data_IF_625228299946
#
_entry.id   IF_625228299946
#
_cell.length_a   1.000
_cell.length_b   1.000
_cell.length_c   1.000
_cell.angle_alpha   90.00
_cell.angle_beta   90.00
_cell.angle_gamma   90.00
#
_symmetry.space_group_name_H-M   'P 1'
#
loop_
_entity.id
_entity.type
_entity.pdbx_description
1 polymer ?
#
# COMPACT_ATOMS: atom_id res chain seq x y z
N UNK A 1 -15.89 13.30 6.72
CA UNK A 1 -17.13 12.89 5.95
C UNK A 1 -15.83 11.65 5.50
N UNK A 2 -17.00 10.34 5.38
CA UNK A 2 -16.75 9.14 4.94
C UNK A 2 -16.67 9.59 3.29
N UNK A 3 -15.69 8.05 2.52
CA UNK A 3 -16.12 7.80 1.36
C UNK A 3 -17.29 8.03 0.45
N UNK A 4 -18.07 7.42 0.91
CA UNK A 4 -19.43 6.84 0.52
C UNK A 4 -20.30 8.68 0.45
N UNK A 5 -20.03 9.50 1.56
CA UNK A 5 -20.95 10.26 1.95
C UNK A 5 -20.46 11.45 0.76
N UNK A 6 -19.28 11.40 0.39
CA UNK A 6 -18.47 12.20 -0.22
C UNK A 6 -19.17 11.89 -2.04
N UNK A 7 -18.82 10.47 -1.98
CA UNK A 7 -19.29 10.59 -3.46
C UNK A 7 -21.09 11.03 -3.97
N UNK A 8 -22.28 10.56 -2.91
CA UNK A 8 -23.31 11.06 -2.60
C UNK A 8 -23.76 12.20 -2.55
N UNK A 9 -23.06 13.10 -1.89
CA UNK A 9 -23.15 14.52 -2.48
C UNK A 9 -22.62 15.41 -3.70
N UNK A 10 -21.43 14.53 -4.65
CA UNK A 10 -21.37 14.62 -5.82
C UNK A 10 -22.05 14.16 -6.55
N UNK A 11 -22.94 13.56 -6.15
CA UNK A 11 -24.59 13.19 -7.19
C UNK A 11 -24.03 11.62 -7.71
N UNK A 12 -22.62 11.32 -7.79
CA UNK A 12 -22.26 9.99 -8.13
C UNK A 12 -23.26 8.88 -7.71
N UNK A 13 -23.46 7.78 -8.62
CA UNK A 13 -25.14 7.35 -8.53
C UNK A 13 -24.82 6.11 -9.56
N UNK A 14 -25.87 4.84 -9.47
CA UNK A 14 -25.86 4.03 -9.96
C UNK A 14 -25.70 3.68 -11.75
N UNK A 15 -25.15 3.24 -12.31
CA UNK A 15 -24.55 3.51 -13.53
C UNK A 15 -23.16 3.94 -13.72
N UNK A 16 -22.56 4.45 -12.58
CA UNK A 16 -21.43 5.15 -13.06
C UNK A 16 -20.15 4.47 -12.69
N UNK A 17 -18.92 4.81 -12.99
CA UNK A 17 -17.79 3.88 -12.95
C UNK A 17 -16.60 5.48 -11.90
N UNK A 18 -16.29 4.54 -10.87
CA UNK A 18 -15.31 5.23 -10.12
C UNK A 18 -13.88 3.94 -9.69
N UNK A 19 -12.91 4.46 -10.39
CA UNK A 19 -11.42 4.04 -9.96
C UNK A 19 -10.81 4.12 -9.30
N UNK A 20 -10.59 2.88 -8.07
CA UNK A 20 -10.00 2.06 -7.12
C UNK A 20 -8.89 1.77 -6.95
N UNK A 21 -8.31 1.91 -6.09
CA UNK A 21 -7.11 1.24 -5.74
C UNK A 21 -7.31 -0.22 -5.53
N UNK A 22 -6.11 -1.17 -6.44
CA UNK A 22 -6.96 -2.47 -6.06
C UNK A 22 -5.86 -2.84 -4.38
N UNK A 23 -4.88 -2.70 -4.26
CA UNK A 23 -4.13 -3.08 -2.88
C UNK A 23 -5.17 -2.27 -1.74
N UNK A 24 -5.55 -2.79 -0.78
CA UNK A 24 -5.89 -2.93 0.53
C UNK A 24 -6.94 -1.89 0.45
N UNK A 25 -7.21 -1.25 1.62
CA UNK A 25 -8.56 -0.39 1.74
C UNK A 25 -9.92 -0.70 1.79
N UNK A 26 -10.27 -2.04 1.56
CA UNK A 26 -11.54 -2.80 1.25
C UNK A 26 -12.95 -1.73 1.22
N UNK A 27 -12.74 -0.83 2.24
CA UNK A 27 -13.77 0.18 2.80
C UNK A 27 -14.33 0.75 1.82
N UNK A 28 -13.41 1.70 1.26
CA UNK A 28 -13.53 2.33 -0.19
C UNK A 28 -14.36 1.20 -1.16
N UNK A 29 -13.68 0.48 -1.67
CA UNK A 29 -14.73 -0.19 -2.51
C UNK A 29 -15.44 -0.27 -2.14
N UNK A 30 -15.96 -0.95 -0.96
CA UNK A 30 -17.19 -1.27 -0.57
C UNK A 30 -17.75 -0.20 -0.50
N UNK A 31 -17.45 1.07 0.07
CA UNK A 31 -18.44 2.18 -0.48
C UNK A 31 -18.92 2.51 -1.62
N UNK A 32 -18.29 2.28 -2.45
CA UNK A 32 -18.45 2.03 -4.04
C UNK A 32 -19.77 1.25 -4.80
N UNK A 33 -19.47 -0.02 -4.15
CA UNK A 33 -20.58 -1.00 -4.19
C UNK A 33 -21.67 -1.06 -3.73
N UNK A 34 -21.46 -0.30 -2.40
CA UNK A 34 -22.89 -0.16 -1.41
C UNK A 34 -23.64 1.33 -2.15
N UNK A 35 -23.17 2.07 -3.03
CA UNK A 35 -23.56 3.42 -3.58
C UNK A 35 -24.55 2.40 -4.82
N UNK A 36 -24.12 1.61 -5.30
CA UNK A 36 -24.70 0.87 -6.53
C UNK A 36 -23.74 1.06 -7.78
N UNK A 37 -22.75 1.60 -7.84
CA UNK A 37 -21.62 2.06 -8.49
C UNK A 37 -20.22 1.15 -8.49
N UNK A 38 -20.06 1.42 -10.01
CA UNK A 38 -19.22 0.05 -10.32
C UNK A 38 -17.79 0.35 -9.94
N UNK A 39 -16.85 -0.41 -8.98
CA UNK A 39 -16.21 -0.33 -8.78
C UNK A 39 -14.61 -0.50 -9.91
N UNK A 40 -13.60 0.39 -10.21
CA UNK A 40 -13.13 0.27 -11.81
C UNK A 40 -11.97 0.20 -11.01
N UNK A 41 -10.90 -0.91 -11.13
CA UNK A 41 -9.77 -1.32 -10.21
C UNK A 41 -8.70 -1.17 -11.09
N UNK A 42 -7.46 0.22 -10.49
CA UNK A 42 -6.36 0.54 -11.43
C UNK A 42 -5.08 -0.14 -10.40
N UNK A 43 -4.38 -0.36 -11.55
CA UNK A 43 -2.59 -0.87 -11.14
C UNK A 43 -2.13 -0.07 -9.80
N UNK A 44 -1.21 -0.62 -9.07
CA UNK A 44 -0.52 0.54 -8.21
C UNK A 44 0.79 1.33 -8.33
N UNK A 45 1.65 1.83 -7.91
CA UNK A 45 3.02 2.30 -8.63
C UNK A 45 3.72 1.39 -7.05
N UNK A 46 4.95 0.61 -8.07
CA UNK A 46 5.53 -0.31 -7.51
C UNK A 46 6.28 0.18 -6.18
N UNK A 47 7.02 1.36 -6.19
CA UNK A 47 7.84 1.76 -5.02
C UNK A 47 6.77 2.38 -3.79
N UNK A 48 5.71 3.11 -4.31
CA UNK A 48 4.56 3.70 -3.06
C UNK A 48 3.40 3.00 -2.63
N UNK A 49 3.50 1.45 -3.55
CA UNK A 49 1.79 1.27 -3.25
C UNK A 49 0.54 2.02 -3.38
N UNK A 50 0.25 3.86 -3.44
CA UNK A 50 -0.64 4.27 -3.96
C UNK A 50 -0.87 4.06 -5.13
N UNK A 51 -2.12 4.22 -5.48
CA UNK A 51 -2.82 4.23 -6.96
C UNK A 51 -1.43 4.95 -8.02
N UNK A 52 -1.46 4.30 -9.27
CA UNK A 52 -0.82 5.31 -10.47
C UNK A 52 -1.56 5.71 -11.16
N UNK A 53 -1.20 7.10 -11.61
CA UNK A 53 -1.89 7.87 -12.70
C UNK A 53 -1.78 7.46 -13.52
N UNK A 54 -0.72 6.49 -14.09
CA UNK A 54 -0.94 6.13 -15.75
C UNK A 54 -1.61 4.69 -15.74
N UNK A 55 -1.73 4.38 -14.46
CA UNK A 55 -3.06 3.08 -14.47
C UNK A 55 -4.30 3.10 -14.23
N UNK A 56 -4.41 4.73 -13.75
CA UNK A 56 -5.61 5.31 -13.86
C UNK A 56 -6.06 5.75 -15.04
N UNK A 57 -5.20 6.32 -15.97
CA UNK A 57 -5.73 6.95 -17.19
C UNK A 57 -6.12 5.61 -18.52
N UNK A 58 -5.10 4.75 -17.85
CA UNK A 58 -5.69 3.22 -18.88
C UNK A 58 -7.05 2.51 -18.65
N UNK A 59 -7.58 2.94 -17.64
CA UNK A 59 -8.71 2.39 -17.23
C UNK A 59 -10.67 3.30 -17.43
N UNK A 60 -10.03 4.43 -17.44
CA UNK A 60 -10.99 5.74 -17.61
C UNK A 60 -11.98 5.19 -18.90
N UNK A 61 -13.05 5.04 -18.59
CA UNK A 61 -14.36 4.98 -19.78
C UNK A 61 -14.99 6.09 -19.98
N UNK A 62 -15.78 6.40 -21.14
CA UNK A 62 -17.22 7.43 -21.17
C UNK A 62 -17.96 7.17 -19.40
N UNK A 63 -17.69 6.20 -18.96
CA UNK A 63 -18.84 6.05 -17.79
C UNK A 63 -17.47 6.53 -16.24
N UNK A 64 -16.45 6.91 -16.37
CA UNK A 64 -16.03 7.33 -15.47
C UNK A 64 -16.40 8.82 -14.71
N UNK A 65 -16.78 8.58 -13.60
CA UNK A 65 -17.07 9.72 -12.82
C UNK A 65 -15.98 10.54 -11.86
N UNK A 66 -15.61 9.46 -11.03
CA UNK A 66 -14.46 9.52 -10.01
C UNK A 66 -13.38 8.86 -10.10
N UNK A 67 -12.37 9.54 -9.42
CA UNK A 67 -11.13 8.13 -8.98
C UNK A 67 -10.70 8.85 -7.27
N UNK A 68 -10.65 7.57 -6.69
CA UNK A 68 -10.09 7.54 -5.18
C UNK A 68 -8.73 7.30 -4.74
N UNK A 69 -8.12 8.64 -4.60
CA UNK A 69 -6.63 8.35 -4.18
C UNK A 69 -6.88 7.91 -2.66
N UNK A 70 -5.94 7.39 -2.22
CA UNK A 70 -5.61 6.49 -0.88
C UNK A 70 -3.93 6.22 -0.58
N UNK A 71 -3.84 7.23 0.49
CA UNK A 71 -2.41 7.35 0.94
C UNK A 71 -2.18 5.99 1.97
N UNK A 72 -1.00 5.44 1.15
CA UNK A 72 -0.44 4.07 2.04
C UNK A 72 1.19 4.11 2.92
N UNK A 73 0.53 3.19 3.58
CA UNK A 73 1.68 3.07 4.89
C UNK A 73 2.61 4.55 5.36
N UNK A 74 1.84 5.65 5.27
CA UNK A 74 2.37 6.83 5.78
C UNK A 74 2.96 7.38 4.42
N UNK A 75 2.89 7.04 3.09
CA UNK A 75 3.30 7.16 1.86
C UNK A 75 1.99 8.17 1.23
N UNK A 76 2.60 9.75 1.18
CA UNK A 76 1.27 10.22 -0.07
C UNK A 76 1.08 9.66 -1.47
N UNK A 77 -0.36 9.61 -1.64
CA UNK A 77 -0.78 9.26 -3.50
C UNK A 77 -0.10 10.57 -4.12
N UNK A 78 0.37 10.72 -5.28
CA UNK A 78 0.40 11.77 -6.29
C UNK A 78 -0.78 12.40 -6.45
N UNK A 79 -1.19 13.20 -5.55
CA UNK A 79 -2.47 13.87 -5.80
C UNK A 79 -3.16 14.94 -6.98
N UNK A 80 -1.20 15.36 -7.04
CA UNK A 80 -1.24 16.38 -8.05
C UNK A 80 -1.53 15.67 -9.57
N UNK A 81 -0.63 14.24 -10.26
CA UNK A 81 -1.03 13.89 -11.15
C UNK A 81 -1.87 13.49 -11.31
N UNK A 82 -3.04 12.61 -10.29
CA UNK A 82 -4.54 11.98 -9.83
C UNK A 82 -5.07 12.95 -10.16
N UNK A 83 -5.15 14.54 -9.62
CA UNK A 83 -5.87 15.61 -10.48
C UNK A 83 -5.64 15.90 -11.87
N UNK A 84 -4.43 16.10 -12.13
CA UNK A 84 -4.23 16.22 -13.64
C UNK A 84 -5.11 15.33 -14.67
N UNK A 85 -5.54 13.78 -13.89
CA UNK A 85 -5.75 12.74 -15.09
C UNK A 85 -7.33 13.07 -14.77
N UNK A 86 -8.01 13.54 -13.70
CA UNK A 86 -9.23 14.25 -13.42
C UNK A 86 -9.63 15.39 -14.39
N UNK A 87 -8.84 16.47 -14.23
CA UNK A 87 -9.23 17.38 -15.31
C UNK A 87 -9.07 17.14 -16.81
N UNK A 88 -8.19 16.22 -16.91
CA UNK A 88 -8.50 15.69 -18.34
C UNK A 88 -9.44 15.34 -18.88
N UNK A 89 -10.01 13.75 -18.18
CA UNK A 89 -11.01 13.05 -18.63
C UNK A 89 -12.04 13.89 -17.38
N UNK A 90 -12.89 14.68 -16.93
CA UNK A 90 -13.71 15.44 -16.17
C UNK A 90 -14.09 14.59 -15.18
N UNK A 91 -12.96 14.01 -14.07
CA UNK A 91 -13.45 13.12 -13.13
C UNK A 91 -13.40 13.88 -11.33
N UNK A 92 -14.06 13.12 -10.96
CA UNK A 92 -13.67 14.02 -9.64
C UNK A 92 -12.28 13.10 -8.97
N UNK A 93 -11.60 13.96 -8.44
CA UNK A 93 -10.66 12.95 -7.68
C UNK A 93 -10.90 13.00 -6.20
N UNK A 94 -11.07 11.99 -5.64
CA UNK A 94 -10.83 12.27 -3.98
C UNK A 94 -9.63 11.39 -3.00
N UNK A 95 -9.39 12.33 -1.97
CA UNK A 95 -8.48 11.76 -0.96
C UNK A 95 -8.81 10.95 -0.40
N UNK A 96 -8.29 10.28 0.19
CA UNK A 96 -8.35 9.44 1.25
C UNK A 96 -7.53 8.68 2.19
N UNK A 97 -7.69 9.18 3.31
CA UNK A 97 -6.53 9.07 4.30
C UNK A 97 -6.66 7.18 4.60
N UNK A 98 -5.44 6.73 4.81
CA UNK A 98 -5.77 5.00 4.92
C UNK A 98 -5.55 5.35 6.35
N UNK A 99 -7.14 5.02 7.08
CA UNK A 99 -7.36 4.66 8.46
C UNK A 99 -5.79 4.35 9.62
N UNK A 100 -5.25 5.25 10.24
CA UNK A 100 -4.16 4.57 10.62
C UNK A 100 -4.42 3.48 11.50
N UNK A 101 -3.41 3.05 11.11
CA UNK A 101 -2.75 1.32 12.43
C UNK A 101 -2.51 1.85 13.55
N UNK A 102 -2.40 3.28 13.75
CA UNK A 102 -2.09 4.18 14.77
C UNK A 102 -2.20 5.18 15.14
N UNK A 103 -3.35 5.01 16.39
CA UNK A 103 -3.73 6.23 17.60
C UNK A 103 -2.76 7.69 17.50
N UNK A 104 -1.42 6.86 17.89
CA UNK A 104 -0.32 8.00 18.24
C UNK A 104 0.37 8.42 16.86
N UNK A 105 0.16 8.15 15.45
CA UNK A 105 0.65 8.67 14.51
C UNK A 105 0.58 10.04 14.36
N UNK A 106 -0.68 10.36 14.91
CA UNK A 106 -0.83 11.85 14.46
C UNK A 106 -0.37 12.78 15.87
N UNK A 107 0.33 12.25 16.72
CA UNK A 107 1.23 13.10 17.80
C UNK A 107 2.37 13.59 17.28
N UNK A 108 2.86 14.73 17.76
CA UNK A 108 3.56 15.67 17.31
C UNK A 108 4.96 14.95 17.81
N UNK A 109 5.88 14.41 16.67
CA UNK A 109 7.74 14.02 17.19
C UNK A 109 7.36 12.63 16.49
N UNK A 110 6.23 11.70 16.85
CA UNK A 110 6.12 10.43 16.04
C UNK A 110 6.69 9.86 14.94
N UNK A 111 6.49 10.42 13.83
CA UNK A 111 6.58 10.17 12.31
C UNK A 111 8.46 10.53 12.23
N UNK A 112 8.77 11.41 13.08
CA UNK A 112 10.45 11.91 13.17
C UNK A 112 11.31 10.84 13.82
N UNK A 113 10.64 10.10 14.89
CA UNK A 113 11.32 9.23 15.70
C UNK A 113 10.99 7.84 14.81
N UNK A 114 10.37 7.67 14.05
CA UNK A 114 9.95 6.57 13.31
C UNK A 114 11.01 6.70 11.80
N UNK A 115 10.81 7.81 11.68
CA UNK A 115 12.32 8.22 10.27
C UNK A 115 13.57 7.98 10.84
N UNK A 116 13.72 8.00 12.18
CA UNK A 116 15.34 7.96 12.76
C UNK A 116 15.57 5.95 12.90
N UNK A 117 14.36 5.48 13.22
CA UNK A 117 14.57 4.01 13.05
C UNK A 117 14.77 3.84 11.72
N UNK A 118 13.94 4.38 10.58
CA UNK A 118 14.05 3.70 8.90
C UNK A 118 15.39 4.12 8.86
N UNK A 119 15.72 5.34 8.81
CA UNK A 119 17.19 5.37 8.93
C UNK A 119 18.41 4.48 9.09
N UNK A 120 18.34 4.24 10.55
CA UNK A 120 19.08 3.03 11.00
C UNK A 120 18.73 1.60 9.80
N UNK A 121 17.45 1.43 9.24
CA UNK A 121 17.46 0.05 9.01
C UNK A 121 17.96 0.15 7.47
N UNK A 122 17.21 1.15 6.93
CA UNK A 122 17.55 1.41 5.36
C UNK A 122 19.20 0.98 4.74
N UNK A 123 19.89 2.20 5.99
CA UNK A 123 21.37 2.00 5.99
C UNK A 123 22.01 1.02 5.97
N UNK A 124 21.30 -0.30 6.71
CA UNK A 124 22.03 -1.51 7.34
C UNK A 124 21.42 -2.88 6.62
N UNK A 125 19.63 -2.55 6.19
CA UNK A 125 19.19 -3.69 5.57
C UNK A 125 19.60 -4.23 4.26
N UNK A 126 20.07 -5.44 3.92
CA UNK A 126 20.58 -5.87 2.76
C UNK A 126 20.13 -7.23 2.13
N UNK A 127 18.81 -7.71 3.29
CA UNK A 127 17.74 -9.08 3.16
C UNK A 127 17.15 -8.99 2.32
N UNK A 128 15.99 -7.53 2.35
CA UNK A 128 15.46 -7.20 1.54
C UNK A 128 15.45 -6.06 1.11
N UNK A 129 14.80 -5.93 -0.10
CA UNK A 129 14.13 -4.50 -0.46
C UNK A 129 13.26 -3.71 -0.16
N UNK A 130 14.11 -2.60 0.78
CA UNK A 130 13.39 -1.40 1.68
C UNK A 130 12.51 -0.27 0.70
N UNK A 131 12.00 0.58 1.78
CA UNK A 131 10.97 1.50 0.69
C UNK A 131 11.80 2.31 0.06
N UNK A 132 11.63 2.94 -1.03
CA UNK A 132 12.29 3.84 -1.62
C UNK A 132 11.94 5.22 -0.65
N UNK A 133 13.20 5.94 0.05
CA UNK A 133 12.77 7.61 0.41
C UNK A 133 11.88 8.50 -0.81
N UNK A 134 10.80 8.93 -0.04
CA UNK A 134 9.86 9.99 0.31
C UNK A 134 9.97 11.07 0.53
N UNK A 135 9.59 12.07 0.08
CA UNK A 135 9.31 13.61 1.27
C UNK A 135 8.17 13.54 2.27
N UNK A 136 8.35 13.29 3.44
CA UNK A 136 7.32 13.12 4.16
C UNK A 136 6.71 11.93 4.38
N UNK A 137 7.58 11.24 4.24
CA UNK A 137 6.98 9.31 4.61
C UNK A 137 7.03 9.24 6.28
N UNK A 138 5.65 9.04 6.62
CA UNK A 138 5.38 8.69 8.14
C UNK A 138 6.11 7.57 8.99
N UNK A 139 5.79 6.55 7.82
CA UNK A 139 6.12 5.19 8.24
C UNK A 139 5.37 4.37 9.32
N UNK A 140 4.14 4.85 8.88
CA UNK A 140 2.91 4.19 10.01
C UNK A 140 2.86 2.79 9.89
N UNK A 141 3.53 1.98 8.38
CA UNK A 141 4.02 0.88 7.87
C UNK A 141 5.49 0.87 7.53
N UNK A 142 6.24 0.18 7.86
CA UNK A 142 7.55 0.04 7.54
C UNK A 142 7.65 -1.38 6.09
N UNK A 143 7.29 -1.01 5.06
CA UNK A 143 6.92 -2.79 4.60
C UNK A 143 8.09 -2.27 3.44
N UNK A 144 8.45 -3.67 3.27
CA UNK A 144 9.68 -3.78 2.70
C UNK A 144 9.37 -5.31 1.28
N UNK A 145 10.06 -5.19 0.56
CA UNK A 145 9.88 -6.42 -0.56
C UNK A 145 11.15 -7.38 -0.12
N UNK A 146 10.05 -8.54 0.04
CA UNK A 146 11.03 -9.46 0.39
C UNK A 146 11.64 -9.98 -1.05
N UNK A 147 12.89 -10.65 -1.52
CA UNK A 147 13.52 -10.84 -2.92
C UNK A 147 13.09 -12.51 -3.05
N UNK A 148 13.44 -13.02 -4.48
CA UNK A 148 12.56 -14.55 -4.51
C UNK A 148 11.70 -14.13 -5.87
N UNK A 149 10.55 -14.96 -6.06
CA UNK A 149 9.61 -15.29 -7.21
C UNK A 149 8.34 -15.34 -6.24
N UNK A 150 8.10 -14.24 -5.51
CA UNK A 150 7.25 -13.94 -4.34
C UNK A 150 6.46 -14.92 -3.45
N UNK A 151 5.06 -15.73 -3.93
CA UNK A 151 5.11 -16.83 -3.04
C UNK A 151 5.23 -18.21 -3.17
N UNK A 152 6.14 -18.93 -2.98
CA UNK A 152 5.97 -19.46 -1.08
C UNK A 152 7.15 -18.41 -0.54
N UNK A 153 7.85 -17.80 -1.31
CA UNK A 153 9.51 -17.48 -0.40
C UNK A 153 8.97 -16.17 0.39
N UNK A 154 8.26 -15.49 0.45
CA UNK A 154 7.71 -14.28 1.09
C UNK A 154 7.30 -15.08 2.49
N UNK A 155 6.35 -15.91 2.30
CA UNK A 155 5.42 -16.55 3.55
C UNK A 155 6.57 -17.78 4.41
N UNK A 156 7.48 -17.96 3.50
CA UNK A 156 8.67 -18.82 4.04
C UNK A 156 10.50 -17.77 5.25
N UNK A 157 10.42 -16.39 4.47
CA UNK A 157 10.73 -15.62 4.94
C UNK A 157 10.56 -15.12 6.28
N UNK A 158 8.68 -14.56 6.19
CA UNK A 158 7.43 -14.35 7.07
C UNK A 158 7.82 -15.34 7.99
N UNK A 159 7.97 -16.43 7.95
CA UNK A 159 7.67 -17.23 9.01
C UNK A 159 9.39 -17.75 9.68
N UNK A 160 10.26 -17.96 9.19
CA UNK A 160 11.39 -17.61 9.24
C UNK A 160 11.85 -16.61 10.17
N UNK A 161 11.62 -15.40 10.32
CA UNK A 161 11.68 -13.87 10.73
C UNK A 161 11.13 -14.24 12.08
N UNK A 162 9.77 -14.15 12.12
CA UNK A 162 9.01 -14.74 13.44
C UNK A 162 9.54 -15.93 14.16
N UNK A 163 10.36 -16.51 13.93
CA UNK A 163 10.96 -17.70 14.78
C UNK A 163 12.15 -17.40 15.23
N UNK A 164 12.70 -15.82 14.32
CA UNK A 164 13.91 -15.07 14.91
C UNK A 164 13.65 -14.19 16.44
N UNK A 165 12.17 -14.06 16.34
CA UNK A 165 11.78 -13.29 17.63
C UNK A 165 11.60 -11.48 16.61
N UNK A 166 11.30 -11.52 15.54
CA UNK A 166 10.94 -10.40 14.80
C UNK A 166 9.61 -10.29 14.39
N UNK A 167 8.62 -9.45 14.98
CA UNK A 167 6.93 -9.70 14.49
C UNK A 167 7.10 -8.89 12.80
N UNK A 168 6.01 -9.62 11.91
CA UNK A 168 5.83 -9.28 10.90
C UNK A 168 5.00 -9.53 10.06
N UNK A 169 4.21 -9.03 9.14
CA UNK A 169 2.80 -9.55 8.34
C UNK A 169 2.65 -9.24 7.18
N UNK A 170 1.85 -9.43 6.44
CA UNK A 170 1.66 -9.42 5.32
C UNK A 170 1.02 -8.15 5.16
N UNK A 171 1.24 -6.77 4.60
CA UNK A 171 -0.05 -5.48 5.22
C UNK A 171 -1.25 -5.92 4.03
N UNK A 172 -1.35 -5.77 2.98
CA UNK A 172 -2.50 -6.46 1.97
C UNK A 172 -1.98 -8.23 1.32
N UNK A 173 -2.31 -9.13 2.46
CA UNK A 173 -2.67 -10.44 1.50
C UNK A 173 -3.06 -10.97 0.56
N UNK A 174 -4.34 -10.06 0.07
CA UNK A 174 -5.11 -10.72 -1.30
C UNK A 174 -5.53 -9.38 -2.23
N UNK A 175 -5.36 -8.92 -2.98
CA UNK A 175 -6.04 -8.13 -3.88
C UNK A 175 -7.33 -7.88 -3.72
N UNK A 176 -7.92 -6.96 -3.40
CA UNK A 176 -9.65 -6.50 -3.69
C UNK A 176 -10.48 -7.47 -4.54
N UNK A 177 -9.61 -7.32 -5.88
CA UNK A 177 -10.24 -7.53 -6.99
C UNK A 177 -10.32 -9.51 -7.53
N UNK A 178 -10.00 -9.73 -6.37
CA UNK A 178 -9.89 -11.16 -5.51
C UNK A 178 -10.83 -11.77 -4.63
N UNK A 179 -11.29 -11.19 -3.93
CA UNK A 179 -11.92 -10.87 -2.39
C UNK A 179 -13.46 -11.58 -3.35
N UNK A 180 -14.32 -12.31 -2.88
CA UNK A 180 -15.50 -13.13 -2.99
C UNK A 180 -16.56 -11.30 -3.75
N UNK A 181 -16.43 -10.78 -2.61
CA UNK A 181 -17.51 -9.47 -2.52
C UNK A 181 -17.26 -8.82 -3.99
N UNK A 182 -16.13 -8.22 -3.74
CA UNK A 182 -15.22 -7.22 -4.72
C UNK A 182 -14.55 -7.95 -6.50
N UNK A 183 -14.96 -9.04 -6.41
CA UNK A 183 -13.95 -10.37 -7.67
C UNK A 183 -14.48 -9.73 -9.21
N UNK A 184 -13.20 -9.30 -9.31
CA UNK A 184 -13.26 -9.34 -11.15
C UNK A 184 -12.32 -9.74 -11.62
N UNK A 185 -12.72 -9.98 -13.26
CA UNK A 185 -11.75 -10.62 -13.83
C UNK A 185 -10.96 -9.47 -14.18
N UNK A 186 -9.50 -9.21 -13.77
CA UNK A 186 -8.79 -8.10 -14.10
C UNK A 186 -7.66 -8.79 -13.66
N UNK A 187 -6.26 -8.10 -14.03
CA UNK A 187 -4.96 -8.69 -13.61
C UNK A 187 -4.32 -7.24 -13.45
N UNK A 188 -3.51 -6.99 -12.52
CA UNK A 188 -2.85 -5.84 -12.18
C UNK A 188 -1.51 -6.30 -11.67
N UNK A 189 -0.39 -6.04 -12.67
CA UNK A 189 0.60 -6.69 -12.43
C UNK A 189 1.64 -6.30 -11.04
N UNK A 190 1.50 -5.05 -11.09
CA UNK A 190 2.33 -4.71 -9.64
C UNK A 190 1.51 -4.66 -8.45
N UNK A 191 0.05 -4.93 -8.51
CA UNK A 191 -0.70 -4.89 -7.58
C UNK A 191 -0.43 -6.65 -7.17
N UNK A 192 -0.56 -7.33 -7.91
CA UNK A 192 -0.33 -8.53 -7.79
C UNK A 192 1.26 -9.24 -6.85
N UNK A 193 2.62 -8.12 -7.87
CA UNK A 193 3.80 -8.75 -7.52
C UNK A 193 3.78 -7.97 -5.79
N UNK A 194 3.36 -6.85 -5.48
CA UNK A 194 2.79 -6.20 -4.02
C UNK A 194 2.18 -7.11 -3.36
N UNK A 195 1.15 -7.99 -3.54
CA UNK A 195 0.57 -8.96 -3.06
C UNK A 195 1.67 -10.22 -1.81
N UNK A 196 2.44 -10.19 -3.04
CA UNK A 196 3.04 -11.68 -2.92
C UNK A 196 4.53 -11.32 -2.55
N UNK A 197 4.77 -10.23 -2.94
CA UNK A 197 6.46 -9.90 -2.06
C UNK A 197 6.57 -9.17 -0.66
N UNK A 198 5.42 -8.24 -0.31
CA UNK A 198 5.75 -7.27 0.95
C UNK A 198 5.26 -8.11 1.91
N UNK A 199 6.50 -7.27 2.82
CA UNK A 199 6.21 -7.59 4.37
C UNK A 199 6.53 -6.51 5.29
N UNK A 200 5.55 -6.02 5.80
CA UNK A 200 5.63 -4.86 6.86
C UNK A 200 6.18 -5.10 8.22
N UNK A 201 7.03 -4.68 8.67
CA UNK A 201 8.04 -4.92 9.67
C UNK A 201 7.84 -3.57 11.02
N UNK A 202 8.12 -4.13 12.26
CA UNK A 202 7.86 -3.35 12.99
C UNK A 202 8.36 -1.70 13.11
N UNK A 203 8.01 -0.91 13.07
CA UNK A 203 8.81 0.30 13.76
C UNK A 203 7.54 1.21 14.34
N UNK A 204 8.10 1.50 15.31
CA UNK A 204 7.56 2.82 16.05
C UNK A 204 8.37 3.62 17.27
N UNK A 205 7.96 5.03 18.06
CA UNK A 205 8.55 5.68 18.05
C UNK A 205 9.40 5.69 19.02
N UNK A 206 9.90 4.31 20.15
CA UNK A 206 10.09 4.05 21.06
C UNK A 206 11.15 2.41 21.04
N UNK A 207 11.29 2.47 19.40
CA UNK A 207 12.56 1.36 19.20
C UNK A 207 14.01 1.65 19.68
N UNK A 208 14.42 0.23 20.71
CA UNK A 208 15.41 0.32 21.29
C UNK A 208 16.91 -0.16 19.95
N UNK A 209 17.90 0.38 20.14
CA UNK A 209 18.99 0.10 19.10
C UNK A 209 18.93 -1.82 19.26
N UNK A 210 18.87 -2.15 20.22
CA UNK A 210 18.70 -4.07 20.66
C UNK A 210 17.92 -4.23 19.64
N UNK A 211 16.50 -4.05 19.08
CA UNK A 211 15.31 -4.24 18.59
C UNK A 211 15.53 -4.59 17.38
N UNK A 212 16.18 -3.21 16.86
CA UNK A 212 16.40 -2.59 15.71
C UNK A 212 18.07 -3.93 14.99
N UNK A 213 18.85 -3.78 15.56
CA UNK A 213 19.86 -4.67 15.35
C UNK A 213 19.36 -5.78 15.17
N UNK A 214 18.30 -6.80 15.68
CA UNK A 214 18.07 -7.73 15.66
C UNK A 214 17.01 -7.88 14.10
N UNK A 215 16.39 -6.95 14.15
CA UNK A 215 16.10 -7.36 12.56
C UNK A 215 16.62 -6.72 11.73
N UNK A 216 17.90 -5.98 11.76
CA UNK A 216 18.57 -6.32 10.73
C UNK A 216 19.32 -7.24 10.62
N UNK A 217 19.99 -8.45 11.56
CA UNK A 217 20.66 -9.64 11.84
C UNK A 217 19.81 -10.85 11.07
N UNK A 218 18.20 -10.36 11.22
CA UNK A 218 17.40 -11.89 11.03
C UNK A 218 17.26 -11.77 9.57
N UNK A 219 16.77 -10.26 9.32
CA UNK A 219 16.37 -10.33 7.79
C UNK A 219 18.09 -10.60 6.59
N UNK A 220 19.00 -9.49 7.11
CA UNK A 220 20.16 -9.94 6.36
C UNK A 220 20.46 -11.77 6.56
N UNK A 221 20.43 -12.07 7.72
CA UNK A 221 20.64 -13.80 7.94
C UNK A 221 20.25 -14.77 6.49
N UNK A 222 18.79 -13.94 6.19
CA UNK A 222 17.79 -14.37 5.33
C UNK A 222 17.84 -14.50 4.31
N UNK A 223 18.17 -13.39 4.09
CA UNK A 223 18.22 -12.46 2.27
C UNK A 223 18.82 -13.35 1.32
N UNK A 224 20.28 -13.80 2.11
CA UNK A 224 21.18 -14.50 1.50
C UNK A 224 20.84 -15.79 1.01
N UNK A 225 19.43 -16.77 1.79
CA UNK A 225 19.15 -17.62 1.23
C UNK A 225 18.48 -18.02 0.18
N UNK A 226 17.56 -16.87 -0.51
CA UNK A 226 16.61 -16.74 -1.25
C UNK A 226 17.34 -15.39 -2.77
N UNK A 227 18.33 -15.80 -2.83
CA UNK A 227 18.96 -15.34 -4.61
C UNK A 227 18.76 -16.52 -5.34
N UNK A 228 18.54 -16.31 -7.01
CA UNK A 228 17.80 -17.08 -7.54
C UNK A 228 18.91 -17.65 -8.14
N UNK A 229 19.12 -19.03 -7.85
CA UNK A 229 20.39 -19.67 -8.65
C UNK A 229 20.12 -18.62 -10.02
N UNK A 230 21.13 -18.14 -10.14
CA UNK A 230 21.59 -18.15 -11.30
C UNK A 230 21.86 -18.66 -12.95
#
# INVERSE_FOLDING_TARGET
MGTLETLELAGVGAGDEVVVPAYGNAEVARAVVALGVVPVFADVDGGSYCLDPAAVSEVVTGQTVAVVAVHRFGRRADVGRLREVGERHGLLALVVEEPGADPGGTEPGVAELRRACVSYLDSRLRGVRTPEPAVRHTYERYVVRVPGNGRPDRDAFARALRAKGVACTAPVPVPLYRMPELRRDVFLPETERAADETLALPVYAGMSRRELQRMVSACNALGGLLQPAL
#
